data_IF_492782367862
#
_entry.id   IF_492782367862
#
_cell.length_a   1.000
_cell.length_b   1.000
_cell.length_c   1.000
_cell.angle_alpha   90.00
_cell.angle_beta   90.00
_cell.angle_gamma   90.00
#
_symmetry.space_group_name_H-M   'P 1'
#
loop_
_entity.id
_entity.type
_entity.pdbx_description
1 polymer ?
#
# COMPACT_ATOMS: atom_id res chain seq x y z
N UNK A 1 -45.77 19.56 -4.11
CA UNK A 1 -44.99 19.62 -3.47
C UNK A 1 -43.25 19.95 -3.42
N UNK A 2 -42.93 20.52 -2.98
CA UNK A 2 -41.52 21.26 -2.93
C UNK A 2 -40.67 19.59 -2.15
N UNK A 3 -39.26 19.05 -3.14
CA UNK A 3 -38.63 18.10 -2.96
C UNK A 3 -37.78 18.35 -2.16
N UNK A 4 -37.52 18.52 -0.47
CA UNK A 4 -36.69 18.64 0.08
C UNK A 4 -35.88 17.61 0.13
N UNK A 5 -33.88 17.80 -0.13
CA UNK A 5 -33.32 16.68 0.58
C UNK A 5 -32.46 16.85 1.65
N UNK A 6 -31.81 16.29 2.92
CA UNK A 6 -31.04 16.64 3.87
C UNK A 6 -30.21 15.70 3.85
N UNK A 7 -29.14 16.01 3.81
CA UNK A 7 -27.87 15.69 4.05
C UNK A 7 -27.04 15.98 4.57
N UNK A 8 -26.33 15.31 5.81
CA UNK A 8 -25.81 15.56 7.44
C UNK A 8 -24.44 14.63 6.92
N UNK A 9 -22.92 15.76 7.54
CA UNK A 9 -22.38 14.83 8.24
C UNK A 9 -21.28 15.72 9.37
N UNK A 10 -20.70 15.16 10.21
CA UNK A 10 -19.79 15.77 11.06
C UNK A 10 -18.86 16.11 10.72
N UNK A 11 -17.98 15.63 9.68
CA UNK A 11 -16.98 15.77 8.98
C UNK A 11 -17.56 16.16 7.19
N UNK A 12 -15.97 16.95 6.81
CA UNK A 12 -16.35 17.03 5.06
C UNK A 12 -17.27 17.76 5.16
N UNK A 13 -17.89 18.03 5.44
CA UNK A 13 -19.94 18.31 4.41
C UNK A 13 -19.37 19.33 3.47
N UNK A 14 -18.43 20.44 3.75
CA UNK A 14 -18.41 21.64 3.16
C UNK A 14 -17.61 21.09 1.28
N UNK A 15 -16.75 19.48 0.90
CA UNK A 15 -16.66 19.01 0.01
C UNK A 15 -18.07 18.73 -0.22
N UNK A 16 -19.19 18.01 0.09
CA UNK A 16 -20.28 17.61 -0.21
C UNK A 16 -21.02 18.53 -0.55
N UNK A 17 -21.06 19.83 -0.42
CA UNK A 17 -21.69 21.44 -0.39
C UNK A 17 -20.93 21.74 -1.89
N UNK A 18 -19.42 21.63 -1.90
CA UNK A 18 -19.20 22.14 -3.00
C UNK A 18 -19.63 21.35 -4.48
N UNK A 19 -18.88 20.15 -4.10
CA UNK A 19 -19.52 19.09 -5.33
C UNK A 19 -20.66 19.19 -5.97
N UNK A 20 -22.12 19.37 -4.89
CA UNK A 20 -23.57 19.59 -5.21
C UNK A 20 -23.97 20.46 -5.78
N UNK A 21 -22.88 22.23 -5.41
CA UNK A 21 -23.56 22.74 -6.03
C UNK A 21 -22.59 23.48 -7.35
N UNK A 22 -21.70 22.67 -7.69
CA UNK A 22 -21.34 22.39 -8.82
C UNK A 22 -22.02 21.88 -9.92
N UNK A 23 -22.50 20.56 -9.72
CA UNK A 23 -23.05 20.32 -10.10
C UNK A 23 -24.72 20.52 -10.44
N UNK A 24 -25.62 21.34 -9.32
CA UNK A 24 -26.99 21.55 -9.73
C UNK A 24 -26.50 23.22 -10.17
N UNK A 25 -25.74 23.72 -10.71
CA UNK A 25 -24.97 25.08 -11.58
C UNK A 25 -25.62 24.57 -12.57
N UNK A 26 -25.90 23.45 -13.13
CA UNK A 26 -26.00 22.84 -14.59
C UNK A 26 -27.65 22.49 -14.56
N UNK A 27 -27.98 22.11 -13.47
CA UNK A 27 -29.93 22.13 -13.37
C UNK A 27 -30.37 23.19 -13.36
N UNK A 28 -29.53 24.30 -13.00
CA UNK A 28 -30.05 25.95 -12.80
C UNK A 28 -30.43 26.62 -13.95
N UNK A 29 -29.18 26.00 -15.04
CA UNK A 29 -29.07 26.34 -16.40
C UNK A 29 -30.25 25.85 -17.49
N UNK A 30 -30.89 24.56 -16.94
CA UNK A 30 -32.37 24.30 -17.12
C UNK A 30 -33.28 24.52 -16.81
N UNK A 31 -33.15 25.84 -15.81
CA UNK A 31 -34.18 26.35 -15.32
C UNK A 31 -34.96 25.75 -13.92
N UNK A 32 -34.09 25.09 -13.45
CA UNK A 32 -34.60 24.27 -11.71
C UNK A 32 -34.17 25.37 -10.86
N UNK A 33 -34.77 25.16 -9.86
CA UNK A 33 -34.74 26.56 -9.51
C UNK A 33 -34.27 25.91 -7.65
N UNK A 34 -33.24 25.50 -7.13
CA UNK A 34 -32.74 24.75 -6.12
C UNK A 34 -32.31 26.02 -5.17
N UNK A 35 -32.55 26.23 -4.01
CA UNK A 35 -31.96 26.43 -2.58
C UNK A 35 -31.26 25.53 -1.87
N UNK A 36 -30.31 25.77 -1.06
CA UNK A 36 -29.73 25.50 -0.07
C UNK A 36 -29.77 26.19 1.36
N UNK A 37 -30.06 25.23 2.18
CA UNK A 37 -30.08 26.07 3.46
C UNK A 37 -28.95 25.19 4.57
N UNK A 38 -28.33 25.54 5.44
CA UNK A 38 -27.33 25.12 6.08
C UNK A 38 -27.71 25.06 7.51
N UNK A 39 -27.76 23.74 8.31
CA UNK A 39 -28.32 24.62 10.25
C UNK A 39 -27.05 23.40 10.14
N UNK A 40 -26.77 23.65 11.92
CA UNK A 40 -25.83 23.07 12.62
C UNK A 40 -26.43 22.33 13.88
N UNK A 41 -26.45 20.65 14.04
CA UNK A 41 -26.86 20.05 15.03
C UNK A 41 -25.68 19.53 15.76
N UNK A 42 -25.22 19.85 17.04
CA UNK A 42 -24.00 19.17 17.74
C UNK A 42 -23.18 19.63 17.21
N UNK A 43 -22.07 18.67 16.64
CA UNK A 43 -21.32 18.13 15.81
C UNK A 43 -21.46 18.35 14.57
N UNK A 44 -22.51 17.63 14.03
CA UNK A 44 -22.83 17.41 12.67
C UNK A 44 -23.68 18.82 11.68
N UNK A 45 -23.25 18.87 10.75
CA UNK A 45 -23.70 20.52 9.83
C UNK A 45 -24.51 19.51 8.63
N UNK A 46 -25.62 20.10 8.37
CA UNK A 46 -26.83 19.63 7.77
C UNK A 46 -27.40 20.98 6.55
N UNK A 47 -26.87 20.16 5.14
CA UNK A 47 -27.22 20.67 4.47
C UNK A 47 -28.72 20.05 3.82
N UNK A 48 -29.89 21.58 3.53
CA UNK A 48 -30.95 20.77 3.38
C UNK A 48 -31.76 21.53 1.88
N UNK A 49 -31.50 20.88 0.75
CA UNK A 49 -31.80 20.92 -0.49
C UNK A 49 -33.30 21.14 -0.80
N UNK A 50 -33.78 22.07 -1.48
CA UNK A 50 -35.33 22.94 -1.65
C UNK A 50 -35.21 22.89 -3.45
N UNK A 51 -35.90 21.85 -3.83
CA UNK A 51 -36.27 22.23 -5.12
C UNK A 51 -37.94 22.93 -5.52
N UNK A 52 -37.70 23.85 -5.66
CA UNK A 52 -38.51 25.08 -5.45
C UNK A 52 -39.84 25.11 -7.07
N UNK A 53 -39.15 25.08 -7.94
CA UNK A 53 -39.40 25.09 -9.19
C UNK A 53 -38.75 23.93 -10.35
N UNK A 54 -39.48 23.27 -10.63
CA UNK A 54 -38.98 22.26 -12.22
C UNK A 54 -38.34 22.75 -13.52
N UNK A 55 -39.11 23.70 -13.85
CA UNK A 55 -38.69 24.41 -14.83
C UNK A 55 -39.57 24.01 -16.33
N UNK A 56 -39.30 24.83 -17.04
CA UNK A 56 -40.13 24.37 -18.53
C UNK A 56 -39.27 22.91 -19.24
N UNK A 57 -38.23 22.36 -18.39
CA UNK A 57 -37.27 21.21 -19.21
C UNK A 57 -38.09 20.15 -20.03
N UNK A 58 -39.37 20.30 -19.91
CA UNK A 58 -39.90 18.84 -20.35
C UNK A 58 -40.17 17.65 -19.74
N UNK A 59 -39.04 17.66 -18.32
CA UNK A 59 -39.02 16.77 -16.80
C UNK A 59 -40.11 16.11 -16.52
N UNK A 60 -40.51 15.36 -15.36
CA UNK A 60 -41.53 15.18 -14.83
C UNK A 60 -40.91 15.47 -13.34
N UNK A 61 -41.69 16.05 -12.30
CA UNK A 61 -41.40 15.92 -11.09
C UNK A 61 -40.58 14.80 -10.62
N UNK A 62 -40.94 13.43 -10.95
CA UNK A 62 -40.23 12.21 -10.76
C UNK A 62 -38.81 12.46 -11.45
N UNK A 63 -38.72 12.44 -12.51
CA UNK A 63 -37.54 12.77 -13.30
C UNK A 63 -36.45 13.61 -12.42
N UNK A 64 -37.13 14.90 -12.20
CA UNK A 64 -36.07 15.55 -11.70
C UNK A 64 -35.51 15.43 -10.21
N UNK A 65 -36.69 14.43 -9.23
CA UNK A 65 -36.45 14.27 -7.99
C UNK A 65 -34.98 12.80 -8.13
N UNK A 66 -35.01 11.92 -9.63
CA UNK A 66 -34.35 11.27 -9.26
C UNK A 66 -33.19 11.78 -10.11
N UNK A 67 -32.93 12.53 -10.86
CA UNK A 67 -31.49 13.12 -11.33
C UNK A 67 -30.72 13.59 -9.95
N UNK A 68 -31.43 14.67 -8.86
CA UNK A 68 -31.27 14.79 -8.00
C UNK A 68 -30.07 13.65 -6.92
N UNK A 69 -31.39 12.93 -6.56
CA UNK A 69 -30.67 11.46 -5.79
C UNK A 69 -29.79 10.96 -7.05
N UNK A 70 -29.44 10.70 -8.16
CA UNK A 70 -28.06 10.83 -8.69
C UNK A 70 -27.17 11.39 -8.57
N UNK A 71 -27.09 12.89 -8.70
CA UNK A 71 -26.00 14.00 -7.90
C UNK A 71 -25.86 13.56 -6.35
N UNK A 72 -26.73 13.35 -5.82
CA UNK A 72 -26.51 13.37 -4.14
C UNK A 72 -25.97 11.91 -4.07
N UNK A 73 -26.33 10.84 -4.71
CA UNK A 73 -25.53 9.20 -4.71
C UNK A 73 -23.95 9.48 -5.36
N UNK A 74 -23.54 10.18 -5.85
CA UNK A 74 -22.35 10.72 -6.70
C UNK A 74 -21.70 11.61 -5.56
N UNK A 75 -22.03 12.51 -5.23
CA UNK A 75 -21.23 13.33 -4.25
C UNK A 75 -20.78 12.66 -3.31
N UNK A 76 -21.75 11.90 -2.12
CA UNK A 76 -22.02 10.61 -1.08
C UNK A 76 -20.87 9.82 -1.50
N UNK A 77 -21.15 8.89 -2.55
CA UNK A 77 -20.37 7.85 -3.26
C UNK A 77 -18.27 8.58 -3.16
N UNK A 78 -18.37 9.94 -3.69
CA UNK A 78 -17.10 10.35 -4.01
C UNK A 78 -16.52 10.85 -2.71
N UNK A 79 -16.86 11.55 -1.72
CA UNK A 79 -16.77 12.00 -0.45
C UNK A 79 -16.37 10.39 0.35
N UNK A 80 -16.94 9.41 0.11
CA UNK A 80 -16.59 8.53 1.28
C UNK A 80 -15.28 7.27 0.49
N UNK A 81 -15.10 7.19 -0.79
CA UNK A 81 -14.30 6.81 -1.48
C UNK A 81 -12.42 8.01 -0.90
N UNK A 82 -12.98 8.86 -1.07
CA UNK A 82 -11.55 10.06 -1.57
C UNK A 82 -11.45 10.83 0.16
N UNK A 83 -12.34 10.82 1.06
CA UNK A 83 -12.38 11.11 2.58
C UNK A 83 -12.37 10.21 3.23
N UNK A 84 -13.60 9.48 3.29
CA UNK A 84 -13.44 8.35 4.56
C UNK A 84 -12.65 7.60 4.39
N UNK A 85 -12.34 6.88 3.41
CA UNK A 85 -11.32 5.24 3.28
C UNK A 85 -10.08 5.48 4.34
N UNK A 86 -9.46 6.29 4.08
CA UNK A 86 -8.45 6.49 5.09
C UNK A 86 -8.37 6.43 6.74
N UNK A 87 -9.47 7.55 7.05
CA UNK A 87 -10.13 7.25 8.43
C UNK A 87 -10.69 6.29 8.71
N UNK A 88 -11.70 5.31 8.17
CA UNK A 88 -12.41 4.01 8.25
C UNK A 88 -11.34 3.19 8.68
N UNK A 89 -10.19 3.39 7.97
CA UNK A 89 -9.37 1.68 7.61
C UNK A 89 -8.07 2.58 8.81
N UNK A 90 -8.20 3.38 9.41
CA UNK A 90 -7.27 3.82 10.52
C UNK A 90 -8.26 3.44 11.40
N UNK A 91 -9.22 3.43 11.99
CA UNK A 91 -10.43 3.13 13.02
C UNK A 91 -10.01 1.73 12.98
N UNK A 92 -10.98 1.18 11.88
CA UNK A 92 -10.85 -0.31 11.72
C UNK A 92 -9.39 -0.67 12.11
N UNK A 93 -8.14 -0.40 12.16
CA UNK A 93 -6.74 -0.68 12.93
C UNK A 93 -6.96 -0.96 14.24
N UNK A 94 -6.92 0.38 14.71
CA UNK A 94 -7.19 1.16 15.82
C UNK A 94 -7.73 0.19 17.21
N UNK A 95 -8.89 -0.45 16.35
CA UNK A 95 -10.27 -1.08 16.84
C UNK A 95 -9.44 -2.79 17.08
N UNK A 96 -9.04 -3.25 15.64
CA UNK A 96 -9.09 -4.47 15.45
C UNK A 96 -7.50 -4.70 15.93
N UNK A 97 -6.30 -3.92 16.12
CA UNK A 97 -5.19 -4.00 16.51
C UNK A 97 -4.58 -3.54 17.55
N UNK A 98 -5.79 -2.93 18.47
CA UNK A 98 -5.22 -2.62 19.66
C UNK A 98 -3.77 -2.79 20.64
N UNK A 99 -3.70 -4.38 20.46
CA UNK A 99 -2.61 -4.80 21.04
C UNK A 99 -1.21 -3.91 20.56
N UNK A 100 -0.78 -3.79 19.34
CA UNK A 100 0.07 -2.91 18.62
C UNK A 100 -0.12 -1.81 19.25
N UNK A 101 1.41 -1.01 19.45
CA UNK A 101 1.71 0.50 20.07
C UNK A 101 1.33 1.13 18.80
N UNK A 102 1.25 2.26 18.97
CA UNK A 102 0.31 3.63 17.74
C UNK A 102 1.43 3.73 16.83
N UNK A 103 3.02 3.44 17.25
CA UNK A 103 3.59 3.53 15.79
C UNK A 103 3.44 2.36 14.82
N UNK A 104 3.20 1.05 15.54
CA UNK A 104 3.02 0.23 14.91
C UNK A 104 1.80 -0.05 14.35
N UNK A 105 0.73 0.81 14.84
CA UNK A 105 -0.87 0.85 14.17
C UNK A 105 -0.54 1.88 12.81
N UNK A 106 -0.11 2.87 13.18
CA UNK A 106 0.57 3.85 11.86
C UNK A 106 1.11 3.08 10.52
N UNK A 107 2.04 2.40 11.32
CA UNK A 107 3.30 1.32 9.90
C UNK A 107 1.63 0.38 9.31
N UNK A 108 1.24 0.32 10.15
CA UNK A 108 -0.04 -0.84 9.89
C UNK A 108 -0.96 -0.29 8.94
N UNK A 109 -1.36 1.00 8.88
CA UNK A 109 -2.31 1.81 8.30
C UNK A 109 -1.34 2.46 6.70
N UNK A 110 0.47 2.67 6.74
CA UNK A 110 0.97 2.70 5.80
C UNK A 110 0.83 1.26 4.54
N UNK A 111 0.74 0.73 4.75
CA UNK A 111 0.75 -1.12 4.29
C UNK A 111 -0.41 -1.19 4.03
N UNK A 112 -2.05 -0.56 4.84
CA UNK A 112 -2.88 -0.95 3.83
C UNK A 112 -3.19 0.11 3.07
N UNK A 113 -3.05 1.05 3.64
CA UNK A 113 -3.26 2.45 2.20
C UNK A 113 -2.24 2.38 1.21
N UNK A 114 -1.61 1.63 1.18
CA UNK A 114 -1.00 1.17 -0.37
C UNK A 114 -1.40 -0.23 -1.06
N UNK A 115 -1.90 -1.28 -0.09
CA UNK A 115 -2.88 -2.07 -0.47
C UNK A 115 -4.27 -1.88 -1.11
N UNK A 116 -4.81 0.01 -0.51
CA UNK A 116 -5.96 0.40 -0.80
C UNK A 116 -5.55 0.66 -2.35
N UNK A 117 -4.16 0.97 -2.91
CA UNK A 117 -3.57 1.67 -4.01
C UNK A 117 -3.84 3.26 -3.79
N UNK A 118 -3.93 3.41 -2.57
CA UNK A 118 -4.26 5.46 -2.37
C UNK A 118 -2.76 6.00 -2.35
N UNK A 119 -2.52 6.85 -3.77
CA UNK A 119 -0.93 7.38 -4.42
C UNK A 119 -0.77 6.36 -5.40
N UNK A 120 -1.07 5.52 -6.27
CA UNK A 120 -0.83 4.68 -7.11
C UNK A 120 -1.41 5.28 -8.55
N UNK A 121 -0.65 5.49 -9.44
CA UNK A 121 -1.42 6.10 -10.81
C UNK A 121 -1.26 4.91 -11.62
N UNK A 122 -1.81 3.67 -11.53
CA UNK A 122 -2.19 2.47 -12.34
C UNK A 122 -3.01 2.39 -13.12
N UNK A 123 -2.88 1.68 -13.85
CA UNK A 123 -4.79 1.49 -14.47
C UNK A 123 -5.34 -0.10 -13.08
N UNK A 124 -4.92 -0.34 -12.48
CA UNK A 124 -5.24 -1.28 -11.83
C UNK A 124 -5.97 -0.71 -10.62
N UNK A 125 -5.26 -0.03 -9.83
CA UNK A 125 -5.47 0.67 -8.91
C UNK A 125 -6.55 1.73 -9.12
N UNK A 126 -6.89 2.66 -10.18
CA UNK A 126 -8.07 3.61 -11.17
C UNK A 126 -9.22 2.90 -10.85
N UNK A 127 -9.47 1.44 -11.15
CA UNK A 127 -9.89 0.22 -11.99
C UNK A 127 -11.08 -0.28 -10.05
N UNK A 128 -9.81 -0.52 -9.50
CA UNK A 128 -10.50 -0.83 -8.21
C UNK A 128 -11.17 -0.23 -7.48
N UNK A 129 -10.61 1.55 -7.08
CA UNK A 129 -11.28 2.58 -6.77
C UNK A 129 -12.46 3.03 -7.35
N UNK A 130 -12.66 3.07 -8.70
CA UNK A 130 -13.75 3.27 -9.20
C UNK A 130 -14.99 1.74 -9.15
N UNK A 131 -14.63 0.49 -9.20
CA UNK A 131 -15.29 -0.21 -8.73
C UNK A 131 -15.96 -0.04 -7.47
N UNK A 132 -15.52 0.72 -6.25
CA UNK A 132 -15.71 0.73 -4.61
C UNK A 132 -16.48 1.92 -4.69
N UNK A 133 -16.29 2.70 -5.63
CA UNK A 133 -17.26 3.80 -6.22
C UNK A 133 -18.80 3.99 -6.28
N UNK A 134 -18.53 2.97 -7.26
CA UNK A 134 -19.78 2.40 -8.23
C UNK A 134 -20.23 1.27 -7.19
N UNK A 135 -19.98 0.66 -6.00
CA UNK A 135 -20.91 -0.31 -4.80
C UNK A 135 -21.40 0.43 -4.18
N UNK A 136 -20.62 2.15 -4.00
CA UNK A 136 -21.19 2.71 -2.87
C UNK A 136 -22.20 3.37 -3.20
N UNK A 137 -22.40 4.10 -4.56
CA UNK A 137 -23.07 5.00 -5.59
C UNK A 137 -24.20 3.98 -5.52
N UNK A 138 -24.67 2.80 -6.09
CA UNK A 138 -25.32 1.64 -6.02
C UNK A 138 -25.96 1.73 -4.78
N UNK A 139 -25.67 1.54 -3.30
CA UNK A 139 -26.32 1.93 -2.17
C UNK A 139 -26.66 3.17 -1.78
N UNK A 140 -25.98 4.16 -2.02
CA UNK A 140 -26.89 5.15 -1.50
C UNK A 140 -27.78 5.74 -2.51
N UNK A 141 -27.88 5.02 -4.01
CA UNK A 141 -29.09 5.06 -4.61
C UNK A 141 -30.15 4.36 -3.87
N UNK A 142 -30.44 3.10 -3.65
CA UNK A 142 -30.90 2.11 -3.02
C UNK A 142 -31.21 2.74 -1.97
N UNK A 143 -31.00 3.59 -1.14
CA UNK A 143 -31.13 4.03 0.08
C UNK A 143 -32.31 5.48 -0.67
N UNK A 144 -31.76 6.57 -1.10
CA UNK A 144 -32.37 7.69 -1.63
C UNK A 144 -33.64 7.29 -2.24
N UNK A 145 -33.99 6.38 -2.91
CA UNK A 145 -35.22 5.84 -3.87
C UNK A 145 -36.51 5.98 -2.38
N UNK A 146 -36.20 5.72 -1.27
CA UNK A 146 -37.47 5.51 -0.11
C UNK A 146 -37.16 6.70 0.85
N UNK A 147 -35.76 7.51 0.85
CA UNK A 147 -35.58 8.24 1.98
C UNK A 147 -35.33 9.36 1.52
N UNK A 148 -35.32 10.89 1.58
CA UNK A 148 -34.44 12.27 1.56
C UNK A 148 -33.77 12.40 2.27
N UNK A 149 -33.63 11.88 3.64
CA UNK A 149 -32.66 12.15 4.53
C UNK A 149 -31.23 11.35 4.49
N UNK A 150 -30.18 11.98 4.62
CA UNK A 150 -28.84 10.77 4.32
C UNK A 150 -27.85 11.39 5.70
N UNK A 151 -27.47 10.84 7.04
CA UNK A 151 -26.30 11.13 7.53
C UNK A 151 -25.44 10.52 7.14
N UNK A 152 -24.13 11.06 6.80
CA UNK A 152 -22.71 10.05 5.92
C UNK A 152 -22.16 8.67 6.61
N UNK A 153 -22.04 9.52 8.18
CA UNK A 153 -21.95 8.13 8.90
C UNK A 153 -22.15 7.22 9.45
N UNK A 154 -23.96 7.66 10.08
CA UNK A 154 -24.87 6.84 9.77
C UNK A 154 -24.94 5.45 8.42
N UNK A 155 -24.62 5.93 7.54
CA UNK A 155 -25.12 5.76 6.37
C UNK A 155 -23.83 4.34 5.85
N UNK A 156 -22.60 4.99 6.10
CA UNK A 156 -20.95 4.10 6.14
C UNK A 156 -21.44 3.13 7.10
N UNK A 157 -22.09 3.54 8.35
CA UNK A 157 -21.87 2.56 9.53
C UNK A 157 -22.83 1.18 9.78
N UNK A 158 -24.09 1.81 9.44
CA UNK A 158 -25.01 0.99 8.94
C UNK A 158 -25.46 0.59 7.53
N UNK A 159 -25.41 0.82 6.88
CA UNK A 159 -25.25 -0.14 5.17
C UNK A 159 -24.28 -0.33 4.36
N UNK A 160 -23.45 0.16 4.99
CA UNK A 160 -21.84 -0.17 4.14
C UNK A 160 -21.47 -1.30 4.52
N UNK A 161 -21.70 -2.15 5.09
CA UNK A 161 -21.39 -3.24 5.82
C UNK A 161 -20.16 -4.35 5.19
N UNK A 162 -20.58 -4.70 3.70
CA UNK A 162 -19.86 -4.98 2.71
C UNK A 162 -18.69 -4.29 2.47
N UNK A 163 -18.58 -3.18 2.31
CA UNK A 163 -17.56 -2.32 2.52
C UNK A 163 -16.67 -1.91 2.95
N UNK A 164 -16.75 -2.01 4.63
CA UNK A 164 -16.54 -2.07 6.15
C UNK A 164 -15.62 -3.13 5.81
N UNK A 165 -16.49 -4.71 5.47
CA UNK A 165 -15.87 -5.67 5.69
C UNK A 165 -14.35 -5.69 4.42
N UNK A 166 -14.48 -5.28 3.01
CA UNK A 166 -13.82 -4.76 2.31
C UNK A 166 -12.35 -4.60 2.61
N UNK A 167 -12.26 -3.31 3.28
CA UNK A 167 -11.35 -2.37 4.58
C UNK A 167 -10.76 -3.28 5.15
N UNK A 168 -11.60 -4.19 6.23
CA UNK A 168 -11.26 -5.19 7.14
C UNK A 168 -9.71 -6.08 6.46
N UNK A 169 -10.65 -6.45 5.32
CA UNK A 169 -9.92 -7.53 4.61
C UNK A 169 -8.07 -6.96 4.33
N UNK A 170 -8.26 -5.75 3.72
CA UNK A 170 -7.48 -4.90 3.58
C UNK A 170 -6.03 -4.57 4.50
N UNK A 171 -7.24 -3.94 6.08
CA UNK A 171 -6.37 -4.31 7.17
C UNK A 171 -5.73 -5.47 7.84
N UNK A 172 -6.49 -6.15 7.61
CA UNK A 172 -5.97 -7.69 8.06
C UNK A 172 -4.23 -7.70 6.87
N UNK A 173 -4.61 -7.92 5.98
CA UNK A 173 -3.53 -8.11 4.67
C UNK A 173 -2.17 -7.30 5.20
N UNK A 174 -2.80 -6.62 5.51
CA UNK A 174 -1.51 -5.06 5.98
C UNK A 174 -1.11 -5.64 7.57
N UNK A 175 -1.59 -5.84 8.16
CA UNK A 175 -1.16 -6.55 9.64
C UNK A 175 -0.02 -8.11 9.43
N UNK A 176 -0.73 -8.49 8.46
CA UNK A 176 0.03 -9.65 7.76
C UNK A 176 1.52 -9.51 7.60
N UNK A 177 1.58 -8.26 6.52
CA UNK A 177 2.52 -7.69 5.99
C UNK A 177 3.78 -7.36 6.74
N UNK A 178 2.97 -6.33 7.60
CA UNK A 178 3.84 -5.73 8.84
C UNK A 178 4.49 -6.75 9.52
N UNK A 179 3.41 -7.60 9.97
CA UNK A 179 4.64 -8.87 10.89
C UNK A 179 5.44 -9.74 10.04
N UNK A 180 5.43 -10.14 8.71
CA UNK A 180 6.59 -10.31 7.92
C UNK A 180 7.70 -9.82 7.87
N UNK A 181 7.35 -8.29 7.80
CA UNK A 181 8.58 -7.03 7.81
C UNK A 181 9.30 -7.34 9.16
N UNK A 182 8.67 -7.37 10.16
CA UNK A 182 9.00 -6.89 11.71
C UNK A 182 9.92 -8.46 11.69
N UNK A 183 9.42 -9.64 11.26
CA UNK A 183 9.88 -10.73 11.52
C UNK A 183 11.46 -10.74 10.75
N UNK A 184 11.67 -10.41 9.88
CA UNK A 184 12.34 -10.35 8.65
C UNK A 184 13.53 -9.28 8.91
N UNK A 185 13.40 -8.35 9.88
CA UNK A 185 14.17 -7.56 10.68
C UNK A 185 14.11 -8.00 11.86
N UNK A 186 13.94 -8.36 12.45
CA UNK A 186 14.14 -9.48 13.76
C UNK A 186 15.09 -10.48 13.52
N UNK A 187 15.18 -11.42 12.46
CA UNK A 187 16.04 -12.23 11.54
C UNK A 187 17.28 -11.68 11.43
N UNK A 188 17.42 -10.49 10.79
CA UNK A 188 18.44 -9.66 10.62
C UNK A 188 18.91 -9.09 11.34
N UNK A 189 18.57 -8.84 12.40
CA UNK A 189 18.85 -7.97 14.17
C UNK A 189 19.65 -9.29 14.88
N UNK A 190 19.70 -10.81 14.93
CA UNK A 190 19.85 -11.62 15.30
C UNK A 190 21.00 -12.51 14.76
N UNK A 191 21.42 -11.94 13.02
CA UNK A 191 21.93 -12.77 12.63
C UNK A 191 23.12 -11.61 12.79
N UNK A 192 23.09 -10.15 13.03
CA UNK A 192 23.82 -8.87 12.70
C UNK A 192 24.54 -9.43 14.08
N UNK A 193 24.03 -9.94 14.75
CA UNK A 193 24.76 -9.94 16.73
C UNK A 193 25.69 -11.47 16.62
N UNK A 194 25.20 -12.67 15.68
CA UNK A 194 25.82 -13.54 15.47
C UNK A 194 27.51 -12.74 15.00
N UNK A 195 26.90 -12.41 13.93
CA UNK A 195 28.53 -11.59 13.29
C UNK A 195 29.62 -11.01 13.77
N UNK A 196 28.61 -9.79 14.91
CA UNK A 196 29.59 -9.18 15.45
C UNK A 196 30.25 -9.95 16.84
N UNK A 197 29.85 -10.85 17.39
CA UNK A 197 30.81 -11.26 18.34
C UNK A 197 31.60 -12.36 17.61
N UNK A 198 31.52 -13.02 16.93
CA UNK A 198 32.08 -14.14 16.18
C UNK A 198 33.82 -13.62 16.03
N UNK A 199 34.96 -13.88 16.09
CA UNK A 199 36.20 -13.62 15.58
C UNK A 199 36.29 -14.12 14.13
N UNK A 200 36.56 -12.78 13.14
CA UNK A 200 36.77 -13.36 11.75
C UNK A 200 37.76 -14.04 11.42
N UNK A 201 37.74 -15.01 11.01
CA UNK A 201 38.63 -15.94 10.11
C UNK A 201 39.60 -15.49 8.60
N UNK A 202 38.73 -14.52 8.23
CA UNK A 202 39.29 -13.89 6.89
C UNK A 202 39.20 -12.31 7.30
N UNK A 203 40.42 -11.39 7.33
CA UNK A 203 39.86 -9.80 6.86
C UNK A 203 38.77 -10.17 5.75
N UNK A 204 39.46 -9.76 4.54
CA UNK A 204 38.63 -9.65 3.20
C UNK A 204 38.09 -10.60 2.60
N UNK A 205 36.91 -11.06 2.50
CA UNK A 205 35.90 -11.62 1.15
C UNK A 205 35.51 -10.61 0.26
N UNK A 206 35.93 -11.08 -0.90
CA UNK A 206 35.28 -10.58 -1.94
C UNK A 206 34.04 -12.00 -2.77
N UNK A 207 33.12 -11.39 -3.06
CA UNK A 207 32.07 -11.93 -3.49
C UNK A 207 31.74 -11.80 -5.33
N UNK A 208 31.76 -12.38 -5.87
CA UNK A 208 31.58 -12.35 -6.96
C UNK A 208 30.00 -13.11 -7.49
N UNK A 209 29.17 -12.15 -8.11
CA UNK A 209 28.02 -12.83 -8.86
C UNK A 209 28.15 -12.80 -9.95
N UNK A 210 27.92 -14.14 -10.17
CA UNK A 210 27.84 -14.13 -11.81
C UNK A 210 26.08 -14.21 -12.43
N UNK A 211 26.24 -14.08 -14.02
CA UNK A 211 25.10 -13.91 -14.29
C UNK A 211 23.99 -14.84 -14.24
N UNK A 212 23.94 -16.13 -14.10
CA UNK A 212 23.38 -17.00 -13.70
C UNK A 212 23.15 -17.63 -12.38
N UNK A 213 23.03 -16.20 -11.61
CA UNK A 213 22.73 -16.23 -10.22
C UNK A 213 23.69 -17.31 -9.15
N UNK A 214 24.61 -17.58 -9.49
CA UNK A 214 25.79 -18.63 -8.66
C UNK A 214 26.69 -17.33 -8.36
N UNK A 215 27.91 -17.50 -7.49
CA UNK A 215 28.59 -16.64 -7.05
C UNK A 215 30.12 -17.18 -6.49
N UNK A 216 31.03 -16.91 -6.35
CA UNK A 216 32.32 -16.71 -6.07
C UNK A 216 32.82 -15.98 -5.19
N UNK A 217 33.35 -17.03 -3.77
CA UNK A 217 34.22 -16.19 -3.12
C UNK A 217 35.67 -16.14 -3.16
N UNK A 218 36.25 -14.85 -2.81
CA UNK A 218 37.78 -14.75 -3.40
C UNK A 218 37.95 -14.30 -1.93
N UNK A 219 39.55 -14.74 -1.36
CA UNK A 219 40.15 -13.71 -0.60
C UNK A 219 41.03 -12.30 -1.41
N UNK A 220 41.45 -11.91 0.08
CA UNK A 220 42.19 -10.57 -0.52
C UNK A 220 43.25 -10.55 -1.52
N UNK A 221 44.00 -12.03 -2.25
CA UNK A 221 44.82 -12.43 -3.09
C UNK A 221 44.25 -12.77 -4.29
N UNK A 222 42.95 -12.54 -4.61
CA UNK A 222 41.72 -13.21 -5.55
C UNK A 222 41.75 -14.83 -5.71
N UNK A 223 42.17 -15.27 -4.45
CA UNK A 223 42.18 -16.77 -4.49
C UNK A 223 40.67 -17.50 -4.13
N UNK A 224 40.47 -18.52 -4.89
CA UNK A 224 38.61 -19.54 -4.80
C UNK A 224 39.14 -19.46 -3.16
N UNK A 225 37.93 -19.17 -2.25
CA UNK A 225 38.24 -19.66 -0.75
C UNK A 225 37.31 -21.23 -1.18
N UNK A 226 38.21 -22.14 -1.00
CA UNK A 226 37.21 -23.08 -0.70
C UNK A 226 36.27 -23.37 0.87
N UNK A 227 35.68 -23.27 1.22
CA UNK A 227 35.31 -23.19 2.46
C UNK A 227 34.64 -24.89 2.16
N UNK A 228 35.60 -25.76 2.73
CA UNK A 228 35.17 -27.76 3.07
C UNK A 228 34.08 -27.57 3.74
N UNK A 229 33.30 -26.81 4.59
CA UNK A 229 32.15 -26.49 5.08
C UNK A 229 30.81 -26.26 4.05
N UNK A 230 31.17 -25.88 2.73
CA UNK A 230 30.38 -25.35 2.21
C UNK A 230 30.01 -26.77 1.69
N UNK A 231 30.46 -27.76 1.02
CA UNK A 231 30.27 -29.03 0.64
C UNK A 231 29.54 -30.17 1.24
N UNK A 232 29.27 -29.91 2.39
CA UNK A 232 28.36 -30.75 3.39
C UNK A 232 27.07 -29.73 2.99
N UNK A 233 26.72 -28.39 2.68
CA UNK A 233 25.82 -28.14 2.50
C UNK A 233 24.82 -28.10 1.12
N UNK A 234 26.27 -27.93 0.13
CA UNK A 234 25.64 -28.75 -1.32
C UNK A 234 24.73 -29.90 -1.41
N UNK A 235 25.79 -30.76 -0.68
CA UNK A 235 24.86 -32.02 -0.79
C UNK A 235 23.66 -32.00 -0.27
N UNK A 236 23.22 -30.87 0.82
CA UNK A 236 22.02 -31.04 1.46
C UNK A 236 20.66 -30.27 0.99
N UNK A 237 21.21 -29.26 -0.07
CA UNK A 237 19.97 -28.49 -0.39
C UNK A 237 19.80 -28.43 -1.98
N UNK A 238 20.50 -29.33 -2.50
CA UNK A 238 19.85 -29.90 -4.07
C UNK A 238 20.08 -28.80 -4.85
N UNK A 239 19.43 -28.99 -6.42
CA UNK A 239 19.91 -27.89 -7.57
C UNK A 239 18.65 -26.77 -7.54
N UNK A 240 18.59 -26.39 -7.13
CA UNK A 240 17.93 -24.80 -7.22
C UNK A 240 18.37 -23.54 -6.79
N UNK A 241 18.12 -22.97 -7.32
CA UNK A 241 19.26 -21.12 -7.10
C UNK A 241 18.62 -20.76 -5.78
N UNK A 242 17.66 -20.67 -5.44
CA UNK A 242 17.43 -20.37 -3.89
C UNK A 242 18.52 -21.21 -2.89
N UNK A 243 18.61 -21.97 -3.40
CA UNK A 243 20.20 -22.55 -2.29
C UNK A 243 21.52 -21.82 -2.83
N UNK A 244 21.62 -21.16 -3.21
CA UNK A 244 23.12 -20.62 -3.41
C UNK A 244 22.85 -19.24 -2.72
N UNK A 245 21.49 -18.59 -2.71
CA UNK A 245 21.73 -17.26 -1.46
C UNK A 245 22.19 -17.25 -0.35
N UNK A 246 21.38 -18.57 -0.14
CA UNK A 246 21.35 -19.10 1.42
C UNK A 246 22.63 -19.10 1.53
N UNK A 247 23.08 -20.32 0.90
CA UNK A 247 24.57 -20.52 1.06
C UNK A 247 25.80 -19.69 1.03
N UNK A 248 25.66 -18.59 -0.02
CA UNK A 248 26.26 -17.63 0.30
C UNK A 248 26.25 -16.71 1.63
N UNK A 249 24.77 -16.71 2.02
CA UNK A 249 25.04 -15.87 3.61
C UNK A 249 25.27 -16.76 4.37
N UNK A 250 25.39 -18.21 4.23
CA UNK A 250 25.51 -18.82 5.49
C UNK A 250 27.21 -18.76 5.31
N UNK A 251 28.13 -18.96 4.16
CA UNK A 251 29.15 -18.58 4.02
C UNK A 251 29.90 -17.53 4.75
N UNK A 252 29.85 -16.47 4.00
CA UNK A 252 29.62 -15.31 4.98
C UNK A 252 29.34 -15.08 6.55
N UNK A 253 28.21 -15.71 7.08
CA UNK A 253 28.25 -16.03 8.58
C UNK A 253 29.25 -16.45 9.19
N UNK A 254 29.46 -17.77 9.09
CA UNK A 254 30.72 -18.54 9.24
C UNK A 254 32.18 -18.14 8.78
N UNK A 255 32.44 -17.55 8.04
CA UNK A 255 33.59 -16.82 7.94
C UNK A 255 33.89 -14.97 8.71
N UNK A 256 32.68 -14.78 8.87
CA UNK A 256 32.49 -13.49 9.90
C UNK A 256 33.24 -12.54 8.96
N UNK A 257 33.84 -12.36 7.94
CA UNK A 257 34.94 -11.18 7.61
C UNK A 257 34.86 -9.91 8.39
N UNK A 258 35.81 -9.23 8.29
CA UNK A 258 35.96 -7.69 8.48
C UNK A 258 35.86 -6.97 7.69
N UNK A 259 36.18 -7.05 5.96
CA UNK A 259 35.21 -6.50 4.89
C UNK A 259 34.97 -7.57 4.13
N UNK A 260 34.05 -7.02 3.10
CA UNK A 260 33.16 -7.62 2.30
C UNK A 260 33.06 -6.28 1.19
N UNK A 261 33.42 -7.04 -0.21
CA UNK A 261 34.01 -6.65 -1.13
C UNK A 261 32.77 -7.11 -1.99
N UNK A 262 31.66 -6.21 -2.88
CA UNK A 262 30.65 -7.32 -3.42
C UNK A 262 31.09 -7.08 -5.17
N UNK A 263 31.43 -7.62 -5.78
CA UNK A 263 31.18 -7.40 -7.28
C UNK A 263 29.70 -8.09 -7.98
N UNK A 264 28.97 -6.67 -8.15
CA UNK A 264 27.73 -7.23 -8.50
C UNK A 264 27.09 -6.06 -9.61
N UNK A 265 26.84 -6.18 -10.83
CA UNK A 265 25.73 -5.40 -11.48
C UNK A 265 24.85 -4.19 -11.13
N UNK A 266 24.43 -3.84 -11.42
CA UNK A 266 23.54 -2.64 -11.08
C UNK A 266 21.77 -3.18 -10.88
N UNK A 267 21.96 -4.27 -11.85
CA UNK A 267 20.69 -4.89 -12.21
C UNK A 267 20.51 -6.03 -11.09
N UNK A 268 21.96 -6.86 -10.49
CA UNK A 268 22.44 -7.66 -9.09
C UNK A 268 21.99 -6.69 -8.46
N UNK A 269 22.21 -5.49 -7.64
CA UNK A 269 21.89 -5.31 -6.66
C UNK A 269 20.30 -5.25 -5.98
N UNK A 270 19.63 -5.31 -7.04
CA UNK A 270 17.99 -5.49 -6.32
C UNK A 270 18.16 -6.95 -5.88
N UNK A 271 18.79 -8.46 -5.77
CA UNK A 271 18.37 -9.22 -4.96
C UNK A 271 18.65 -9.21 -3.82
N UNK A 272 17.58 -10.26 -3.42
CA UNK A 272 17.23 -10.62 -1.97
C UNK A 272 18.47 -10.80 -1.03
N UNK A 273 19.51 -11.55 -1.86
CA UNK A 273 20.20 -12.18 -1.11
C UNK A 273 21.32 -10.83 -0.71
N UNK A 274 21.79 -9.87 -1.85
CA UNK A 274 22.67 -8.75 -1.29
C UNK A 274 22.17 -7.68 0.07
N UNK A 275 20.67 -7.47 -0.25
CA UNK A 275 19.98 -6.89 0.80
C UNK A 275 19.98 -7.53 2.33
N UNK A 276 20.01 -8.75 2.35
CA UNK A 276 20.37 -9.36 3.48
C UNK A 276 22.09 -9.33 4.07
N UNK A 277 22.70 -9.61 3.15
CA UNK A 277 23.78 -8.94 3.35
C UNK A 277 24.54 -7.86 3.88
N UNK A 278 24.06 -6.76 3.39
CA UNK A 278 24.10 -5.92 3.66
C UNK A 278 23.19 -5.34 4.82
N UNK A 279 22.15 -5.93 4.91
CA UNK A 279 21.41 -5.93 6.62
C UNK A 279 22.23 -6.61 7.77
N UNK A 280 23.17 -7.98 7.41
CA UNK A 280 23.82 -8.17 8.20
C UNK A 280 24.84 -7.69 8.22
N UNK A 281 25.48 -7.36 7.24
CA UNK A 281 27.29 -7.15 7.56
C UNK A 281 27.42 -5.29 7.77
N UNK A 282 26.69 -4.47 7.83
CA UNK A 282 26.25 -2.88 7.25
C UNK A 282 27.98 -3.02 6.96
N UNK A 283 28.50 -1.94 7.35
CA UNK A 283 29.34 -1.35 7.27
C UNK A 283 30.95 -2.05 6.76
N UNK A 284 30.95 -3.49 6.82
CA UNK A 284 31.67 -4.31 6.82
C UNK A 284 31.62 -4.66 4.69
N UNK A 285 30.54 -4.31 4.49
CA UNK A 285 30.10 -4.28 2.79
C UNK A 285 30.56 -3.41 2.57
N UNK A 286 31.33 -3.35 1.33
CA UNK A 286 31.89 -2.29 0.29
C UNK A 286 31.49 -2.94 -1.22
N UNK A 287 30.87 -2.05 -2.16
CA UNK A 287 30.41 -2.17 -3.43
C UNK A 287 32.03 -2.07 -4.26
N UNK A 288 32.02 -2.50 -5.04
CA UNK A 288 33.40 -2.53 -6.09
C UNK A 288 33.43 -1.55 -7.13
N UNK A 289 33.91 -0.75 -7.50
CA UNK A 289 33.85 0.10 -8.60
C UNK A 289 34.00 -0.29 -10.01
N UNK A 290 34.24 -0.88 -10.31
CA UNK A 290 34.43 -2.10 -11.27
C UNK A 290 35.89 -2.37 -11.77
N UNK A 291 36.20 -3.25 -11.09
CA UNK A 291 37.64 -3.97 -11.00
C UNK A 291 37.81 -4.67 -12.39
N UNK A 292 39.05 -5.21 -12.56
CA UNK A 292 39.35 -6.53 -13.34
C UNK A 292 38.67 -7.77 -13.35
N UNK A 293 37.90 -8.38 -12.17
CA UNK A 293 37.35 -9.24 -11.88
C UNK A 293 35.91 -8.88 -12.31
N UNK A 294 35.52 -8.07 -12.50
CA UNK A 294 34.14 -7.70 -12.70
C UNK A 294 34.21 -7.64 -14.28
N UNK A 295 35.47 -7.37 -15.05
CA UNK A 295 35.14 -7.12 -16.41
C UNK A 295 35.52 -8.31 -16.84
N UNK A 296 36.48 -9.05 -16.13
CA UNK A 296 36.22 -10.74 -16.91
C UNK A 296 35.15 -11.75 -17.22
N UNK A 297 34.17 -11.26 -15.73
CA UNK A 297 32.88 -11.70 -15.37
C UNK A 297 31.98 -11.33 -16.52
N UNK A 298 32.27 -10.22 -17.17
CA UNK A 298 31.44 -9.14 -18.01
C UNK A 298 31.68 -10.12 -19.36
N UNK A 299 32.75 -9.98 -19.92
CA UNK A 299 33.13 -10.92 -20.97
C UNK A 299 33.33 -12.32 -20.93
N UNK A 300 33.26 -13.09 -20.29
CA UNK A 300 32.89 -14.78 -20.31
C UNK A 300 31.28 -14.87 -20.47
N UNK A 301 30.31 -13.48 -20.49
CA UNK A 301 29.31 -13.72 -21.27
C UNK A 301 28.70 -13.71 -22.93
N UNK A 302 30.02 -12.81 -23.61
CA UNK A 302 29.45 -12.81 -24.77
C UNK A 302 30.45 -13.82 -25.59
N UNK A 303 30.51 -15.04 -25.02
CA UNK A 303 31.06 -16.81 -25.49
C UNK A 303 29.91 -17.46 -25.36
N UNK A 304 28.71 -17.25 -25.02
CA UNK A 304 27.58 -18.34 -25.08
C UNK A 304 26.26 -17.87 -25.46
#
# INVERSE_FOLDING_TARGET
>A
MSASFCIGAANHIDYVKEKLDQEFRLLENDGIKISCEEGKKGDYVFLEYNIADYGDAGYSEEDTKNIFKHYVANAVSDIIVNNWERTLLEEIIRENYYYFSKEEQQTISEFALKHLNLGHENGEAMYEQLSRKSLILRRVLEYLQTNNNIVIEGFIRFRLKEYIEELTKIAEKAADDYLLDKEYKEFLRLLKYFVDIQEPRLDVVQVLIQPSGMFKLLDASNKSINCEYLDGFIVELGDSELNYEDLLISALITIAPTTIILHCREEDKMLTSIDTIVGVFGERVKYCGGCELCRENEVHLQKH
#
